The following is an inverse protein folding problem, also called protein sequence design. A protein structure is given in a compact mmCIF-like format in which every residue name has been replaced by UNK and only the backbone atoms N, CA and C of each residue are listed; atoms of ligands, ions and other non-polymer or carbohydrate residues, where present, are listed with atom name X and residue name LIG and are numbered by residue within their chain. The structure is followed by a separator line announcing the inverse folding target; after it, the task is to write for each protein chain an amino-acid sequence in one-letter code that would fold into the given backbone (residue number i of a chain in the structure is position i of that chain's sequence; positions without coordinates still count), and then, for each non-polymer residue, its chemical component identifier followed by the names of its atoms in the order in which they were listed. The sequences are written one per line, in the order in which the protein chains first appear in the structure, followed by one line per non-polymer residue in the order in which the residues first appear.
data_IF_102299778725
#
_entry.id   IF_102299778725
#
_cell.length_a   1.000
_cell.length_b   1.000
_cell.length_c   1.000
_cell.angle_alpha   90.00
_cell.angle_beta   90.00
_cell.angle_gamma   90.00
#
_symmetry.space_group_name_H-M   'P 1'
#
loop_
_entity.id
_entity.type
_entity.pdbx_description
1 polymer ?
#
# COMPACT_ATOMS: atom_id res chain seq x y z
N UNK A 1 10.25 10.65 -27.22
CA UNK A 1 9.39 9.53 -26.55
C UNK A 1 8.10 10.98 -25.88
N UNK A 2 7.10 10.53 -26.06
CA UNK A 2 6.29 11.88 -25.73
C UNK A 2 5.81 11.75 -24.22
N UNK A 3 5.96 12.76 -23.62
CA UNK A 3 5.51 12.69 -21.95
C UNK A 3 3.64 12.49 -22.05
N UNK A 4 4.12 11.55 -20.71
CA UNK A 4 2.58 10.96 -20.19
C UNK A 4 1.31 12.14 -20.01
N UNK A 5 1.86 13.28 -20.18
CA UNK A 5 0.88 14.11 -20.12
C UNK A 5 0.61 14.77 -21.72
N UNK A 6 1.57 15.02 -22.11
CA UNK A 6 0.77 15.11 -24.07
C UNK A 6 0.19 14.05 -24.05
N UNK A 7 0.56 12.35 -23.83
CA UNK A 7 -0.55 11.40 -24.04
C UNK A 7 -1.63 11.43 -23.21
N UNK A 8 -2.05 12.01 -22.23
CA UNK A 8 -3.34 11.74 -21.77
C UNK A 8 -3.93 13.71 -22.42
N UNK A 9 -3.51 14.54 -22.66
CA UNK A 9 -4.09 15.70 -23.83
C UNK A 9 -4.89 15.27 -25.19
N UNK A 10 -3.89 14.30 -25.33
CA UNK A 10 -4.39 13.42 -26.81
C UNK A 10 -5.63 12.35 -26.59
N UNK A 11 -5.65 11.88 -25.44
CA UNK A 11 -6.71 11.39 -24.74
C UNK A 11 -8.03 11.76 -24.58
N UNK A 12 -7.67 12.98 -24.18
CA UNK A 12 -8.83 13.70 -23.62
C UNK A 12 -9.61 14.65 -25.10
N UNK A 13 -8.64 14.49 -26.06
CA UNK A 13 -9.12 15.44 -27.26
C UNK A 13 -10.21 13.79 -27.78
N UNK A 14 -9.42 12.89 -28.22
CA UNK A 14 -10.06 11.90 -28.75
C UNK A 14 -11.19 11.39 -28.07
N UNK A 15 -10.84 11.50 -26.84
CA UNK A 15 -12.38 11.07 -26.33
C UNK A 15 -13.50 11.70 -25.87
N UNK A 16 -12.98 12.94 -25.46
CA UNK A 16 -13.88 14.34 -25.23
C UNK A 16 -14.42 15.72 -26.05
N UNK A 17 -13.29 15.69 -27.12
CA UNK A 17 -12.94 16.80 -27.51
C UNK A 17 -12.42 18.04 -26.97
N UNK A 18 -11.58 17.49 -25.95
CA UNK A 18 -10.85 18.88 -24.83
C UNK A 18 -9.75 19.14 -25.29
N UNK A 19 -9.32 20.15 -26.21
CA UNK A 19 -8.11 20.26 -26.35
C UNK A 19 -7.73 21.55 -25.56
N UNK A 20 -5.90 20.98 -24.69
CA UNK A 20 -5.49 22.30 -24.00
C UNK A 20 -4.62 22.98 -24.88
N UNK A 21 -4.23 23.90 -25.14
CA UNK A 21 -2.84 24.57 -25.56
C UNK A 21 -2.28 24.21 -24.44
N UNK A 22 -2.21 25.36 -23.25
CA UNK A 22 -1.19 25.00 -22.29
C UNK A 22 -1.62 24.10 -20.76
N UNK A 23 -0.16 23.89 -20.25
CA UNK A 23 -0.48 23.52 -18.57
C UNK A 23 -1.54 23.84 -17.81
N UNK A 24 -1.34 25.39 -17.96
CA UNK A 24 -2.08 26.02 -16.86
C UNK A 24 -4.11 25.58 -17.77
N UNK A 25 -4.05 25.91 -18.81
CA UNK A 25 -5.21 25.80 -18.97
C UNK A 25 -6.20 24.22 -18.64
N UNK A 26 -5.21 23.26 -18.66
CA UNK A 26 -5.28 21.70 -18.49
C UNK A 26 -5.92 21.94 -16.65
N UNK A 27 -4.86 22.92 -15.63
CA UNK A 27 -5.09 22.80 -14.89
C UNK A 27 -5.97 23.49 -13.80
N UNK A 28 -6.39 24.47 -14.60
CA UNK A 28 -7.64 25.09 -14.82
C UNK A 28 -9.18 24.07 -14.39
N UNK A 29 -8.92 23.23 -15.75
CA UNK A 29 -9.90 22.90 -16.09
C UNK A 29 -9.94 21.50 -14.97
N UNK A 30 -8.66 21.22 -14.64
CA UNK A 30 -8.80 20.11 -13.52
C UNK A 30 -9.34 20.82 -11.79
N UNK A 31 -9.18 21.60 -11.66
CA UNK A 31 -9.91 22.62 -10.55
C UNK A 31 -11.39 22.84 -10.48
N UNK A 32 -11.89 23.33 -11.57
CA UNK A 32 -13.17 23.64 -12.35
C UNK A 32 -14.14 22.66 -12.45
N UNK A 33 -13.44 21.40 -12.60
CA UNK A 33 -14.46 20.38 -13.10
C UNK A 33 -13.81 19.02 -12.76
N UNK A 34 -13.62 19.15 -11.19
CA UNK A 34 -12.60 17.92 -10.56
C UNK A 34 -13.72 16.45 -11.14
N UNK A 35 -15.09 16.45 -10.47
CA UNK A 35 -15.32 15.24 -11.15
C UNK A 35 -14.89 14.70 -12.78
N UNK A 36 -15.25 15.41 -14.01
CA UNK A 36 -15.25 15.11 -14.87
C UNK A 36 -13.61 14.57 -15.23
N UNK A 37 -12.34 15.73 -14.36
CA UNK A 37 -11.35 15.12 -14.89
C UNK A 37 -10.91 14.30 -14.21
N UNK A 38 -10.86 13.33 -12.74
CA UNK A 38 -11.28 12.28 -11.81
C UNK A 38 -11.74 11.27 -12.53
N UNK A 39 -12.81 11.00 -13.38
CA UNK A 39 -13.39 10.20 -13.81
C UNK A 39 -12.58 10.00 -15.42
N UNK A 40 -12.00 10.74 -16.00
CA UNK A 40 -10.94 10.76 -17.18
C UNK A 40 -9.72 10.06 -16.42
N UNK A 41 -8.94 10.30 -15.32
CA UNK A 41 -8.16 9.67 -14.74
C UNK A 41 -8.34 8.40 -14.70
N UNK A 42 -9.58 8.38 -14.28
CA UNK A 42 -9.57 6.87 -13.91
C UNK A 42 -9.86 5.86 -15.68
N UNK A 43 -10.36 6.57 -16.66
CA UNK A 43 -10.55 6.46 -18.23
C UNK A 43 -8.86 6.07 -18.32
N UNK A 44 -8.16 6.89 -18.33
CA UNK A 44 -7.04 7.04 -18.96
C UNK A 44 -6.44 6.02 -18.41
N UNK A 45 -5.50 5.75 -17.12
CA UNK A 45 -5.45 4.71 -16.29
C UNK A 45 -5.78 3.17 -16.33
N UNK A 46 -7.13 3.35 -16.96
CA UNK A 46 -8.11 1.92 -16.98
C UNK A 46 -7.79 1.30 -15.40
N UNK A 47 -8.39 2.35 -14.42
CA UNK A 47 -8.32 2.19 -12.76
C UNK A 47 -9.79 0.98 -12.92
N UNK A 48 -9.21 -0.24 -12.68
CA UNK A 48 -10.22 -1.60 -12.15
C UNK A 48 -11.11 -1.24 -11.01
N UNK A 49 -12.36 -0.83 -11.39
CA UNK A 49 -13.37 -0.67 -9.96
C UNK A 49 -13.99 -2.12 -10.24
N UNK A 50 -14.36 -3.09 -9.30
CA UNK A 50 -15.31 -3.67 -8.70
C UNK A 50 -16.33 -3.53 -8.91
N UNK A 51 -17.00 -1.82 -8.52
CA UNK A 51 -18.02 -1.25 -8.32
C UNK A 51 -17.56 0.16 -8.58
N UNK A 52 -18.58 0.72 -10.18
CA UNK A 52 -18.06 2.36 -10.46
C UNK A 52 -19.23 2.64 -9.63
N UNK A 53 -18.89 3.99 -9.35
CA UNK A 53 -20.44 5.03 -8.95
C UNK A 53 -19.81 6.26 -9.84
N UNK A 54 -21.19 7.18 -10.07
CA UNK A 54 -21.01 8.44 -10.86
C UNK A 54 -21.00 9.35 -9.67
N UNK A 55 -21.12 9.27 -8.19
CA UNK A 55 -20.70 10.18 -7.28
C UNK A 55 -19.00 10.63 -7.00
N UNK A 56 -18.71 11.07 -8.01
CA UNK A 56 -16.57 11.24 -8.23
C UNK A 56 -16.47 12.43 -7.08
N UNK A 57 -17.77 13.24 -7.29
CA UNK A 57 -16.95 14.04 -6.29
C UNK A 57 -17.62 14.79 -5.13
N UNK A 58 -17.73 15.03 -3.95
CA UNK A 58 -18.73 15.88 -3.16
C UNK A 58 -17.83 16.52 -2.44
N UNK A 59 -18.02 18.20 -2.64
CA UNK A 59 -17.00 19.37 -1.86
C UNK A 59 -17.70 18.97 -0.58
N UNK A 60 -17.02 19.22 0.70
CA UNK A 60 -17.22 19.28 2.18
C UNK A 60 -16.27 21.16 2.70
N UNK A 61 -17.30 21.48 3.37
CA UNK A 61 -16.18 22.93 3.81
C UNK A 61 -15.06 22.50 4.80
N UNK A 62 -15.20 21.22 5.30
CA UNK A 62 -14.20 20.27 6.02
C UNK A 62 -13.91 19.59 4.59
N UNK A 63 -12.46 19.64 4.37
CA UNK A 63 -11.91 19.05 3.11
C UNK A 63 -11.51 17.74 3.78
N UNK A 64 -11.05 17.01 4.90
CA UNK A 64 -11.33 15.83 5.19
C UNK A 64 -12.60 14.84 4.96
N UNK A 65 -13.81 15.68 5.13
CA UNK A 65 -15.03 15.00 4.79
C UNK A 65 -15.51 14.82 3.14
N UNK A 66 -14.41 15.46 2.37
CA UNK A 66 -15.18 14.91 0.83
C UNK A 66 -15.12 14.06 0.48
N UNK A 67 -15.86 13.80 0.08
CA UNK A 67 -16.27 12.33 -0.22
C UNK A 67 -16.06 11.80 -2.05
N UNK A 68 -15.51 11.47 -2.40
CA UNK A 68 -14.52 10.95 -3.73
C UNK A 68 -15.25 9.22 -4.26
N UNK A 69 -15.71 9.64 -5.21
CA UNK A 69 -16.41 8.21 -6.01
C UNK A 69 -16.97 7.32 -4.75
N UNK A 70 -17.97 8.05 -4.24
CA UNK A 70 -18.75 7.69 -3.48
C UNK A 70 -19.57 6.58 -3.55
N UNK A 71 -19.74 5.15 -2.86
CA UNK A 71 -19.95 4.07 -3.14
C UNK A 71 -19.87 3.04 -4.64
N UNK A 72 -18.59 3.91 -4.86
CA UNK A 72 -17.84 2.65 -5.40
C UNK A 72 -16.73 1.61 -4.61
N UNK A 73 -16.59 0.56 -5.43
CA UNK A 73 -15.64 0.21 -4.74
C UNK A 73 -14.58 -0.83 -5.49
N UNK A 74 -13.63 -1.18 -4.67
CA UNK A 74 -12.20 -0.99 -5.35
C UNK A 74 -11.17 -1.88 -4.67
N UNK A 75 -10.34 -2.67 -5.40
CA UNK A 75 -9.23 -3.36 -4.29
C UNK A 75 -7.44 -2.99 -4.78
N UNK A 76 -6.92 -2.42 -4.32
CA UNK A 76 -5.80 -1.66 -4.41
C UNK A 76 -5.05 -2.32 -4.81
N UNK A 77 -4.14 -3.72 -4.33
CA UNK A 77 -3.65 -4.79 -4.72
C UNK A 77 -4.55 -5.48 -5.93
N UNK A 78 -5.26 -5.38 -6.08
CA UNK A 78 -6.19 -6.13 -7.94
C UNK A 78 -5.46 -5.14 -8.67
N UNK A 79 -5.83 -3.50 -8.25
CA UNK A 79 -4.69 -2.60 -9.68
C UNK A 79 -3.24 -2.76 -9.92
N UNK A 80 -2.69 -3.24 -8.50
CA UNK A 80 -0.95 -3.37 -8.63
C UNK A 80 -1.02 -4.28 -9.38
N UNK A 81 -1.70 -5.43 -9.18
CA UNK A 81 -1.22 -6.89 -10.50
C UNK A 81 -2.03 -7.13 -11.25
N UNK A 82 -2.71 -5.83 -11.81
CA UNK A 82 -3.05 -5.43 -13.33
C UNK A 82 -1.34 -5.59 -14.40
N UNK A 83 -0.68 -4.98 -13.91
CA UNK A 83 0.66 -4.98 -14.52
C UNK A 83 1.13 -6.17 -14.70
N UNK A 84 1.24 -7.14 -14.06
CA UNK A 84 1.91 -8.67 -14.25
C UNK A 84 2.10 -8.93 -15.46
N UNK A 85 1.72 -8.36 -16.79
CA UNK A 85 2.25 -8.44 -17.93
C UNK A 85 3.30 -7.94 -18.68
N UNK A 86 3.24 -7.16 -17.64
CA UNK A 86 4.88 -6.11 -18.22
C UNK A 86 6.22 -7.00 -18.06
N UNK A 87 6.94 -6.59 -19.40
CA UNK A 87 8.13 -7.00 -18.84
C UNK A 87 8.90 -6.90 -17.96
N UNK A 88 8.95 -5.60 -17.67
CA UNK A 88 9.96 -4.87 -16.44
C UNK A 88 9.68 -5.65 -15.28
N UNK A 89 10.67 -5.86 -14.55
CA UNK A 89 10.65 -6.46 -13.31
C UNK A 89 9.66 -5.32 -12.63
N UNK A 90 8.73 -6.38 -11.11
CA UNK A 90 7.88 -5.17 -10.56
C UNK A 90 8.56 -4.36 -9.69
N UNK A 91 9.58 -5.21 -9.14
CA UNK A 91 10.65 -3.86 -8.01
C UNK A 91 12.04 -4.20 -8.62
N UNK A 92 12.68 -3.06 -8.18
CA UNK A 92 14.25 -3.43 -8.41
C UNK A 92 14.45 -2.41 -7.05
N UNK A 93 15.44 -3.39 -6.33
CA UNK A 93 16.00 -3.37 -5.03
C UNK A 93 17.38 -3.32 -5.12
N UNK A 94 18.26 -2.69 -4.07
CA UNK A 94 19.44 -2.95 -3.89
C UNK A 94 19.30 -2.73 -2.45
N UNK A 95 19.81 -3.91 -1.69
CA UNK A 95 20.26 -3.58 -0.33
C UNK A 95 21.07 -2.75 0.23
N UNK A 96 21.80 -2.48 1.31
CA UNK A 96 22.32 -1.89 2.21
C UNK A 96 23.92 -2.23 1.80
N UNK A 97 24.28 -3.86 1.09
CA UNK A 97 25.90 -4.29 1.13
C UNK A 97 25.77 -3.63 -0.81
N UNK A 98 25.17 -3.00 -1.12
CA UNK A 98 24.92 -2.69 -2.78
C UNK A 98 24.56 -3.96 -3.66
N UNK A 99 24.28 -5.01 -3.48
CA UNK A 99 23.50 -6.03 -4.07
C UNK A 99 22.45 -5.78 -4.29
N UNK A 100 22.43 -5.69 -5.96
CA UNK A 100 21.46 -5.78 -7.08
C UNK A 100 20.04 -6.60 -6.81
N UNK A 101 19.31 -6.31 -6.84
CA UNK A 101 17.82 -7.44 -7.37
C UNK A 101 16.78 -6.80 -7.98
N UNK A 102 16.33 -7.87 -9.20
CA UNK A 102 15.06 -7.95 -9.42
C UNK A 102 14.27 -8.92 -9.23
N UNK A 103 13.10 -8.47 -8.70
CA UNK A 103 11.72 -9.38 -8.71
C UNK A 103 10.50 -9.17 -9.65
N UNK A 104 10.54 -10.47 -10.32
CA UNK A 104 9.45 -10.45 -11.52
C UNK A 104 7.84 -10.37 -10.88
N UNK A 105 7.15 -9.66 -11.50
CA UNK A 105 5.60 -10.06 -11.46
C UNK A 105 4.90 -10.99 -10.97
N UNK A 106 5.43 -12.05 -11.22
CA UNK A 106 5.18 -13.35 -10.93
C UNK A 106 5.45 -14.18 -9.74
N UNK A 107 6.92 -13.78 -9.29
CA UNK A 107 7.48 -14.04 -8.33
C UNK A 107 7.08 -13.06 -6.66
N UNK A 108 6.63 -11.65 -7.11
CA UNK A 108 5.89 -10.61 -6.51
C UNK A 108 4.18 -11.23 -5.98
N UNK A 109 3.59 -12.15 -7.37
CA UNK A 109 2.15 -12.56 -6.48
C UNK A 109 2.49 -13.61 -5.95
N UNK A 110 3.43 -14.65 -6.23
CA UNK A 110 3.49 -16.03 -5.38
C UNK A 110 3.56 -15.57 -3.93
N UNK A 111 4.64 -15.06 -3.68
CA UNK A 111 5.43 -14.47 -2.31
C UNK A 111 3.96 -13.46 -1.59
N UNK A 112 3.01 -12.46 -2.34
CA UNK A 112 1.76 -12.01 -1.65
C UNK A 112 0.78 -13.26 -1.42
N UNK A 113 0.53 -14.32 -2.21
CA UNK A 113 -0.12 -15.22 -2.14
C UNK A 113 -0.01 -16.10 -0.92
N UNK A 114 1.41 -16.18 -0.20
CA UNK A 114 2.04 -17.08 0.51
C UNK A 114 1.32 -16.22 2.19
N UNK A 115 2.08 -14.88 1.61
CA UNK A 115 1.92 -14.55 3.41
C UNK A 115 -0.06 -14.19 3.71
N UNK A 116 -0.90 -13.74 2.05
CA UNK A 116 -2.24 -14.08 2.04
C UNK A 116 -2.81 -15.04 3.01
N UNK A 117 -2.26 -16.03 2.40
CA UNK A 117 -2.95 -17.61 2.85
C UNK A 117 -2.65 -17.53 4.61
N UNK A 118 -1.22 -16.74 4.93
CA UNK A 118 -0.66 -16.86 6.45
C UNK A 118 -1.60 -15.91 7.10
N UNK A 119 -2.68 -14.74 6.63
CA UNK A 119 -3.19 -13.99 7.04
C UNK A 119 -4.06 -13.99 7.24
N UNK A 120 -4.97 -15.12 6.59
CA UNK A 120 -6.11 -16.09 6.41
C UNK A 120 -6.12 -16.80 7.18
N UNK A 121 -4.88 -17.52 7.63
CA UNK A 121 -4.79 -18.77 8.82
C UNK A 121 -4.90 -18.12 10.01
N UNK A 122 -4.73 -17.08 10.47
CA UNK A 122 -4.42 -15.97 11.82
C UNK A 122 -6.05 -14.92 11.41
N UNK A 123 -7.13 -15.38 11.04
CA UNK A 123 -8.61 -14.95 10.95
C UNK A 123 -8.09 -13.12 10.79
N UNK A 124 -7.28 -12.72 9.76
CA UNK A 124 -7.34 -11.42 9.31
C UNK A 124 -8.47 -11.03 8.62
N UNK A 125 -8.92 -9.77 8.78
CA UNK A 125 -10.17 -9.49 7.92
C UNK A 125 -10.43 -7.84 7.50
N UNK A 126 -11.43 -7.97 6.67
CA UNK A 126 -11.06 -6.15 6.44
C UNK A 126 -11.34 -5.51 7.58
N UNK A 127 -10.52 -4.30 7.70
CA UNK A 127 -10.51 -3.63 8.62
C UNK A 127 -9.50 -3.48 9.82
N UNK A 128 -9.25 -4.77 9.91
CA UNK A 128 -7.97 -5.38 10.80
C UNK A 128 -6.92 -4.63 10.59
N UNK A 129 -6.06 -4.06 11.55
CA UNK A 129 -4.71 -3.70 11.13
C UNK A 129 -3.68 -4.74 11.18
N UNK A 130 -3.16 -4.38 10.14
CA UNK A 130 -1.64 -5.50 10.59
C UNK A 130 -0.57 -4.42 10.55
N UNK A 131 0.64 -4.51 11.03
CA UNK A 131 1.86 -4.27 10.95
C UNK A 131 3.06 -4.29 10.91
N UNK A 132 4.28 -3.62 10.28
CA UNK A 132 5.02 -4.33 9.70
C UNK A 132 6.41 -3.23 10.58
N UNK A 133 7.19 -4.21 11.29
CA UNK A 133 8.48 -3.59 12.57
C UNK A 133 10.12 -4.25 11.55
N UNK A 134 10.02 -3.44 9.99
CA UNK A 134 10.31 -4.13 9.07
C UNK A 134 11.57 -3.40 8.84
N UNK A 135 13.03 -3.90 7.59
CA UNK A 135 13.70 -3.07 7.02
C UNK A 135 12.77 -3.10 5.34
N UNK A 136 13.26 -1.50 4.93
CA UNK A 136 12.88 -1.75 3.58
C UNK A 136 13.58 -2.81 2.75
N UNK A 137 12.06 -3.92 1.80
CA UNK A 137 12.68 -4.74 1.28
C UNK A 137 11.45 -5.09 0.77
N UNK A 138 12.00 -5.97 -0.88
CA UNK A 138 10.19 -6.39 -1.47
C UNK A 138 9.53 -7.59 -0.69
N UNK A 139 9.87 -8.29 0.26
CA UNK A 139 8.82 -8.80 1.65
C UNK A 139 7.80 -7.86 2.01
N UNK A 140 8.14 -6.92 2.50
CA UNK A 140 7.62 -5.91 3.14
C UNK A 140 6.75 -5.27 1.79
N UNK A 141 6.91 -5.40 1.14
CA UNK A 141 6.24 -4.95 -0.68
C UNK A 141 4.94 -5.96 -0.44
N UNK A 142 5.67 -7.10 -0.42
CA UNK A 142 4.90 -8.32 -1.12
C UNK A 142 4.00 -8.56 0.91
N UNK A 143 4.41 -8.29 1.91
CA UNK A 143 3.29 -8.26 2.97
C UNK A 143 2.11 -6.70 3.03
N UNK A 144 2.68 -5.54 2.80
CA UNK A 144 1.52 -4.19 2.09
C UNK A 144 0.72 -4.84 1.05
N UNK A 145 1.10 -5.81 0.30
CA UNK A 145 -0.16 -6.17 -1.18
C UNK A 145 -1.00 -7.57 -0.11
N UNK A 146 -0.27 -8.33 0.01
CA UNK A 146 -1.13 -8.97 0.66
C UNK A 146 -2.38 -8.71 2.16
N UNK A 147 -1.94 -7.72 2.82
CA UNK A 147 -2.56 -7.24 3.71
C UNK A 147 -4.22 -6.15 3.12
N UNK A 148 -3.43 -5.08 2.07
CA UNK A 148 -4.60 -4.76 1.36
C UNK A 148 -5.32 -5.54 0.65
N UNK A 149 -4.73 -7.23 0.15
CA UNK A 149 -5.76 -7.94 -1.24
C UNK A 149 -6.79 -8.11 0.12
N UNK A 150 -7.12 -7.90 1.49
CA UNK A 150 -7.94 -8.73 2.11
C UNK A 150 -8.64 -7.75 2.96
N UNK A 151 -8.76 -6.65 2.20
CA UNK A 151 -8.90 -4.70 2.69
C UNK A 151 -8.69 -4.80 4.45
N UNK A 152 -7.59 -5.31 4.74
CA UNK A 152 -6.96 -4.98 6.42
C UNK A 152 -5.82 -3.22 5.88
N UNK A 153 -5.57 -2.95 6.61
CA UNK A 153 -4.69 -1.50 6.84
C UNK A 153 -3.54 -2.25 7.05
N UNK A 154 -2.74 -1.51 6.53
CA UNK A 154 -1.16 -1.63 6.87
C UNK A 154 -0.66 -0.21 7.83
N UNK A 155 0.26 -0.63 8.34
CA UNK A 155 1.38 0.38 8.80
C UNK A 155 2.56 -0.10 9.13
N UNK A 156 3.82 0.93 9.33
CA UNK A 156 4.73 0.72 9.58
C UNK A 156 6.01 1.35 10.23
N UNK A 157 6.80 0.37 11.01
CA UNK A 157 7.76 1.32 11.59
C UNK A 157 9.31 0.78 11.11
N UNK A 158 10.38 1.72 10.89
CA UNK A 158 11.43 1.10 10.81
C UNK A 158 11.94 0.18 11.70
N UNK A 159 12.89 -0.63 11.15
CA UNK A 159 13.59 -1.61 12.46
C UNK A 159 14.59 -0.61 13.38
N UNK A 160 15.24 0.46 12.99
CA UNK A 160 15.82 1.34 14.24
C UNK A 160 15.53 1.71 14.55
N UNK A 161 13.81 2.02 14.92
CA UNK A 161 12.98 2.57 15.84
C UNK A 161 13.56 2.08 17.40
N UNK A 162 13.84 2.65 18.60
CA UNK A 162 13.39 2.32 19.60
C UNK A 162 12.16 1.48 20.10
N UNK A 163 12.28 0.52 21.22
CA UNK A 163 11.16 0.15 21.44
C UNK A 163 9.65 1.38 21.96
N UNK A 164 9.91 1.83 22.87
CA UNK A 164 8.75 2.98 23.35
C UNK A 164 8.10 3.51 22.34
N UNK A 165 8.91 3.97 20.71
CA UNK A 165 8.96 4.81 19.96
C UNK A 165 8.04 3.87 19.15
N UNK A 166 7.95 2.88 19.14
CA UNK A 166 7.10 1.86 18.09
C UNK A 166 6.22 1.20 18.79
N UNK A 167 6.33 1.42 20.21
CA UNK A 167 4.95 0.91 21.42
C UNK A 167 3.81 2.15 21.41
N UNK A 168 4.32 3.11 20.89
CA UNK A 168 3.53 4.77 20.94
C UNK A 168 2.66 4.65 19.98
N UNK A 169 3.35 4.17 18.96
CA UNK A 169 2.61 4.06 17.27
C UNK A 169 1.59 3.04 17.29
N UNK A 170 1.87 1.45 17.40
CA UNK A 170 1.72 0.27 17.30
C UNK A 170 0.04 0.15 18.12
N UNK A 171 0.51 0.69 19.65
CA UNK A 171 -0.59 1.04 20.92
C UNK A 171 -1.89 2.12 20.51
N UNK A 172 -1.46 3.18 19.68
CA UNK A 172 -2.51 3.47 18.88
C UNK A 172 -3.45 3.15 18.12
N UNK A 173 -2.91 1.93 17.20
CA UNK A 173 -3.85 1.75 16.46
C UNK A 173 -4.42 -0.05 16.52
N UNK A 174 -3.90 -0.21 17.91
CA UNK A 174 -4.57 -1.36 17.93
C UNK A 174 -4.42 -2.83 17.15
N UNK A 175 -2.74 -3.18 16.55
CA UNK A 175 -3.07 -3.80 15.45
C UNK A 175 -3.00 -5.34 15.98
N UNK A 176 -3.51 -6.55 14.92
CA UNK A 176 -3.93 -7.74 14.90
C UNK A 176 -2.64 -8.59 15.08
N UNK A 177 -1.55 -8.31 14.01
CA UNK A 177 -1.10 -9.03 13.29
C UNK A 177 0.39 -8.35 13.57
N UNK A 178 1.20 -8.70 13.59
CA UNK A 178 2.51 -8.35 13.36
C UNK A 178 3.62 -8.59 12.54
N UNK A 179 4.17 -8.35 11.19
CA UNK A 179 5.00 -8.73 10.74
C UNK A 179 6.86 -7.68 10.97
N UNK A 180 7.67 -8.80 11.11
CA UNK A 180 8.79 -8.45 11.34
C UNK A 180 9.93 -9.11 10.64
N UNK A 181 11.01 -7.96 10.87
CA UNK A 181 12.35 -8.95 10.31
C UNK A 181 13.45 -9.20 11.63
N UNK A 182 13.77 -10.44 12.43
CA UNK A 182 14.55 -10.91 13.68
C UNK A 182 15.31 -10.29 13.43
N UNK A 183 15.86 -9.70 11.94
CA UNK A 183 17.58 -9.15 12.07
C UNK A 183 17.80 -8.70 10.67
N UNK A 184 18.62 -7.08 10.88
CA UNK A 184 18.38 -6.28 9.89
C UNK A 184 19.96 -5.74 10.21
N UNK A 185 20.40 -4.94 8.99
CA UNK A 185 21.90 -4.89 8.73
C UNK A 185 21.38 -3.10 8.45
N UNK A 186 22.37 -2.47 9.78
CA UNK A 186 22.24 -0.71 9.46
C UNK A 186 23.90 -0.54 9.70
N UNK A 187 24.81 0.37 8.54
CA UNK A 187 25.66 1.02 8.98
C UNK A 187 26.22 -0.28 9.25
N UNK A 188 26.37 -1.36 8.31
CA UNK A 188 27.71 -2.14 8.23
C UNK A 188 27.40 -3.21 9.12
N UNK A 189 26.71 -2.95 10.24
CA UNK A 189 26.25 -3.90 11.54
C UNK A 189 25.02 -4.67 11.25
N UNK A 190 24.87 -5.89 11.83
CA UNK A 190 23.87 -6.75 12.20
C UNK A 190 23.68 -6.03 13.70
N UNK A 191 22.10 -6.12 13.78
CA UNK A 191 20.92 -6.01 14.64
C UNK A 191 20.35 -7.05 15.16
N UNK A 192 19.54 -7.57 16.08
CA UNK A 192 18.39 -8.68 16.38
C UNK A 192 17.48 -7.86 16.82
N UNK A 193 15.82 -7.65 16.53
CA UNK A 193 14.70 -7.25 16.94
C UNK A 193 14.10 -8.51 18.18
N UNK A 194 14.64 -9.85 18.26
CA UNK A 194 13.48 -10.69 18.99
C UNK A 194 13.45 -10.36 20.19
N UNK A 195 14.08 -9.39 21.06
CA UNK A 195 13.47 -8.61 22.40
C UNK A 195 12.40 -8.35 22.39
N UNK A 196 12.79 -7.25 21.26
CA UNK A 196 11.81 -6.04 21.11
C UNK A 196 10.36 -6.34 20.68
N UNK A 197 10.42 -7.89 19.93
CA UNK A 197 8.87 -8.03 19.18
C UNK A 197 8.30 -8.91 20.46
N UNK A 198 9.03 -9.63 21.47
CA UNK A 198 8.57 -10.50 22.77
C UNK A 198 8.05 -9.44 23.50
N UNK A 199 8.69 -8.18 23.80
CA UNK A 199 7.92 -7.29 24.60
C UNK A 199 6.85 -6.65 23.97
N UNK A 200 6.79 -5.64 22.28
CA UNK A 200 5.85 -5.72 21.99
C UNK A 200 4.45 -6.44 22.08
N UNK A 201 4.89 -8.21 21.69
CA UNK A 201 3.67 -8.82 22.11
C UNK A 201 3.33 -8.51 23.37
N UNK A 202 4.21 -8.56 24.73
CA UNK A 202 3.78 -8.61 25.83
C UNK A 202 2.62 -7.25 25.83
N UNK A 203 3.13 -6.12 25.66
CA UNK A 203 2.84 -5.02 25.91
C UNK A 203 1.23 -4.66 25.32
N UNK A 204 1.17 -4.88 23.67
CA UNK A 204 0.23 -4.93 22.73
C UNK A 204 -0.55 -5.55 23.05
N UNK A 205 -1.78 -6.00 23.92
CA UNK A 205 -2.66 -7.34 23.60
C UNK A 205 -3.26 -7.76 22.68
N UNK A 206 -3.58 -6.51 21.93
CA UNK A 206 -4.51 -6.76 20.29
C UNK A 206 -3.41 -7.76 19.64
N UNK A 207 -1.89 -7.65 19.74
CA UNK A 207 -1.17 -8.54 18.51
C UNK A 207 -1.35 -10.07 19.04
N UNK A 208 -2.60 -10.60 17.87
CA UNK A 208 -2.57 -12.04 18.47
C UNK A 208 -1.77 -12.97 17.41
N UNK A 209 -0.89 -12.16 16.54
CA UNK A 209 0.59 -13.41 15.99
C UNK A 209 1.39 -12.33 15.57
N UNK A 210 2.34 -12.81 15.83
CA UNK A 210 3.64 -12.24 14.53
C UNK A 210 4.04 -13.50 13.79
N UNK A 211 4.91 -12.42 13.07
CA UNK A 211 5.77 -13.73 11.71
C UNK A 211 7.03 -12.91 11.30
N UNK A 212 7.83 -13.49 11.31
CA UNK A 212 9.43 -13.16 11.25
C UNK A 212 9.28 -13.43 9.33
N UNK A 213 9.57 -12.47 8.71
CA UNK A 213 9.89 -12.43 7.40
C UNK A 213 11.58 -13.03 6.59
N UNK A 214 12.15 -13.24 7.72
CA UNK A 214 13.13 -13.63 7.37
C UNK A 214 13.47 -15.33 7.29
N UNK A 215 12.47 -16.01 8.71
CA UNK A 215 12.03 -16.87 8.46
C UNK A 215 11.58 -17.84 7.07
N UNK A 216 11.18 -16.66 6.46
CA UNK A 216 10.49 -17.37 4.87
C UNK A 216 11.39 -17.37 3.96
N UNK A 217 11.18 -18.00 2.88
CA UNK A 217 11.96 -18.12 1.72
C UNK A 217 11.74 -17.05 1.07
N UNK A 218 13.50 -16.79 0.03
CA UNK A 218 13.60 -16.21 -1.06
C UNK A 218 12.31 -16.27 -2.05
N UNK A 219 12.07 -15.16 -3.22
CA UNK A 219 11.39 -15.06 -3.96
C UNK A 219 11.29 -16.22 -4.69
N UNK A 220 10.72 -16.73 -4.78
CA UNK A 220 10.72 -18.13 -6.08
C UNK A 220 11.01 -17.53 -7.16
N UNK A 221 11.71 -18.20 -7.97
CA UNK A 221 12.11 -17.78 -9.48
C UNK A 221 11.05 -18.27 -10.56
N UNK A 222 10.63 -19.80 -10.45
CA UNK A 222 9.95 -20.46 -11.34
C UNK A 222 8.50 -20.32 -11.42
N UNK A 223 8.11 -20.15 -12.52
CA UNK A 223 7.06 -19.70 -12.74
C UNK A 223 5.94 -20.61 -12.22
N UNK A 224 4.73 -19.83 -11.64
CA UNK A 224 3.27 -20.69 -11.06
C UNK A 224 2.20 -20.01 -11.67
N UNK A 225 1.36 -20.64 -12.22
CA UNK A 225 -0.42 -19.74 -11.81
C UNK A 225 -0.63 -19.30 -10.29
N UNK A 226 -1.05 -18.53 -10.01
CA UNK A 226 -1.26 -17.80 -8.85
C UNK A 226 -2.55 -17.19 -9.21
N UNK A 227 -3.77 -17.61 -7.85
CA UNK A 227 -4.96 -16.85 -8.16
C UNK A 227 -4.90 -16.13 -6.38
N UNK A 228 -4.89 -14.74 -6.30
CA UNK A 228 -5.23 -13.93 -5.40
C UNK A 228 -6.21 -14.02 -5.20
N UNK A 229 -6.49 -13.52 -3.86
CA UNK A 229 -7.98 -13.44 -3.52
C UNK A 229 -7.86 -11.79 -3.58
N UNK A 230 -8.92 -10.76 -4.01
CA UNK A 230 -9.29 -9.67 -3.86
C UNK A 230 -10.25 -9.16 -3.13
N UNK A 231 -10.33 -8.78 -1.79
CA UNK A 231 -11.63 -8.67 -1.38
C UNK A 231 -12.14 -6.19 -1.84
N UNK A 232 -13.16 -6.31 -2.29
CA UNK A 232 -13.24 -5.16 -2.79
C UNK A 232 -13.68 -4.32 -1.45
N UNK A 233 -13.18 -3.18 -1.11
CA UNK A 233 -13.45 -1.84 -0.07
C UNK A 233 -14.05 -0.37 -0.89
N UNK A 234 -14.94 -0.30 -0.04
CA UNK A 234 -15.35 1.22 0.02
C UNK A 234 -13.99 2.15 -0.78
N UNK A 235 -14.11 3.08 -1.54
CA UNK A 235 -13.24 4.13 -2.14
C UNK A 235 -12.76 4.97 -0.37
N UNK A 236 -13.21 5.06 0.30
CA UNK A 236 -12.95 5.86 1.52
C UNK A 236 -12.24 5.27 2.82
N UNK A 237 -12.15 3.51 2.49
CA UNK A 237 -11.57 2.82 3.47
C UNK A 237 -10.53 2.87 3.51
N UNK A 238 -9.78 2.69 4.73
CA UNK A 238 -8.26 2.72 4.82
C UNK A 238 -7.57 1.94 4.32
N UNK A 239 -6.29 2.12 3.91
CA UNK A 239 -5.39 1.34 2.93
C UNK A 239 -3.97 1.37 4.05
N UNK A 240 -3.87 2.19 4.61
CA UNK A 240 -2.61 2.60 4.95
C UNK A 240 -2.85 3.59 5.91
N UNK A 241 -2.17 3.48 7.46
CA UNK A 241 -1.56 4.31 8.24
C UNK A 241 0.10 5.11 9.07
N UNK A 242 -0.23 6.01 8.27
CA UNK A 242 1.55 6.59 8.76
C UNK A 242 1.20 7.36 10.11
N UNK A 243 2.90 7.57 10.45
CA UNK A 243 3.04 8.91 11.99
C UNK A 243 3.56 9.65 11.36
N UNK A 244 2.79 10.47 11.73
CA UNK A 244 4.06 12.37 11.59
C UNK A 244 4.99 12.31 13.01
N UNK A 245 6.01 12.84 12.56
CA UNK A 245 6.76 12.97 13.53
C UNK A 245 6.15 14.02 15.26
N UNK A 246 5.28 14.66 14.50
CA UNK A 246 4.39 16.00 15.73
C UNK A 246 5.55 16.56 16.47
N UNK A 247 5.17 17.88 15.89
CA UNK A 247 5.90 18.52 16.63
C UNK A 247 5.69 19.01 18.21
N UNK A 248 4.72 18.22 18.59
CA UNK A 248 4.22 18.75 19.99
C UNK A 248 4.66 17.57 20.97
N UNK A 249 5.18 16.75 20.64
CA UNK A 249 5.35 15.34 21.60
C UNK A 249 4.50 13.88 20.48
N UNK A 250 3.99 13.23 21.18
CA UNK A 250 3.62 12.00 20.62
C UNK A 250 3.19 12.22 19.23
N UNK A 251 3.57 10.80 18.55
CA UNK A 251 3.66 10.74 17.31
C UNK A 251 1.80 11.02 16.90
N UNK A 252 1.30 11.13 15.59
CA UNK A 252 -0.01 11.39 15.31
C UNK A 252 -0.43 10.23 13.88
N UNK A 253 -1.07 9.31 14.15
CA UNK A 253 -1.61 8.35 13.24
C UNK A 253 -2.50 9.48 11.95
N UNK A 254 -2.13 9.22 10.77
CA UNK A 254 -2.48 9.76 9.76
C UNK A 254 -3.02 8.69 8.68
N UNK A 255 -4.31 8.29 8.25
CA UNK A 255 -4.99 7.78 8.12
C UNK A 255 -5.29 8.13 6.36
N UNK A 256 -4.64 7.07 5.76
CA UNK A 256 -4.43 7.19 3.96
C UNK A 256 -5.63 6.19 3.71
N UNK A 257 -6.59 6.76 3.06
CA UNK A 257 -7.83 6.03 2.03
C UNK A 257 -7.39 5.50 0.51
N UNK A 258 -8.09 4.49 0.26
CA UNK A 258 -8.11 3.45 -1.24
C UNK A 258 -7.62 4.82 -2.41
#
# INVERSE_FOLDING_TARGET
MKSILSIYKEFLYSKNKLKFESYKELHSWSINEPSFFWDSIVSFFKIDFDKYSNHIYKPNKNFIKTQWFNGSKISYSKNVFKNDSLKTPAIKYQDETGEYFEISWNSLKIKTLELQEILIKNNISVGDRVVGYCSNSPDVIAAFLAVNSLGAIWSSCSPDFGYDSVLDRFNQIQPKFLFYHSTYKYNGKKFSLDSKILSLKKSIKSISSVLDLNSKSKFEVEYRKVDLNFTPVDFDHPIWILFSSGTTGKPKAITHRT
#
